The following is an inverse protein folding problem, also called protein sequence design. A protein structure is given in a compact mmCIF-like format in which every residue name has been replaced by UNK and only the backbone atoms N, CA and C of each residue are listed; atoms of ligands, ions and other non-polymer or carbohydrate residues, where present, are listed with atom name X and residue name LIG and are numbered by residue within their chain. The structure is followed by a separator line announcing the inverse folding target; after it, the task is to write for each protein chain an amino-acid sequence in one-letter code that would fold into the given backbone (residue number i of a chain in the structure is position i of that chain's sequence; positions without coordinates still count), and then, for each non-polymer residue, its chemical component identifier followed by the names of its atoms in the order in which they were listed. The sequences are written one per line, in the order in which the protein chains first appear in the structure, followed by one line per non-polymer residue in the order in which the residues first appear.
data_IF_351866846962
#
_entry.id   IF_351866846962
#
_cell.length_a   1.000
_cell.length_b   1.000
_cell.length_c   1.000
_cell.angle_alpha   90.00
_cell.angle_beta   90.00
_cell.angle_gamma   90.00
#
_symmetry.space_group_name_H-M   'P 1'
#
loop_
_entity.id
_entity.type
_entity.pdbx_description
1 polymer ?
#
# COMPACT_ATOMS: atom_id res chain seq x y z
N UNK A 1 -7.63 -3.46 16.81
CA UNK A 1 -7.07 -4.91 16.84
C UNK A 1 -5.64 -4.34 17.12
N UNK A 2 -4.92 -4.84 18.03
CA UNK A 2 -3.10 -4.77 18.18
C UNK A 2 -2.82 -5.03 17.16
N UNK A 3 -1.89 -4.19 16.60
CA UNK A 3 -0.94 -4.58 15.40
C UNK A 3 0.36 -5.17 16.12
N UNK A 4 0.60 -5.47 16.97
CA UNK A 4 1.27 -6.11 17.81
C UNK A 4 1.17 -7.82 17.94
N UNK A 5 0.89 -8.16 17.34
CA UNK A 5 -0.38 -9.60 17.91
C UNK A 5 -0.60 -9.90 16.18
N UNK A 6 0.06 -9.40 15.36
CA UNK A 6 0.12 -9.94 14.45
C UNK A 6 0.68 -10.74 13.70
N UNK A 7 0.70 -11.85 13.21
CA UNK A 7 1.68 -12.87 12.77
C UNK A 7 2.15 -13.02 12.02
N UNK A 8 1.61 -12.54 10.70
CA UNK A 8 2.63 -11.64 9.65
C UNK A 8 3.23 -10.97 9.62
N UNK A 9 3.28 -9.74 10.68
CA UNK A 9 3.80 -8.57 10.75
C UNK A 9 5.18 -8.86 11.84
N UNK A 10 5.38 -10.23 12.51
CA UNK A 10 6.00 -10.22 13.73
C UNK A 10 7.49 -10.00 13.66
N UNK A 11 8.14 -10.62 12.86
CA UNK A 11 9.53 -9.74 11.94
C UNK A 11 9.83 -8.43 11.75
N UNK A 12 9.07 -7.99 11.59
CA UNK A 12 9.18 -5.81 11.27
C UNK A 12 8.54 -5.25 12.66
N UNK A 13 7.91 -6.12 13.14
CA UNK A 13 7.00 -5.24 14.03
C UNK A 13 8.08 -4.22 15.05
N UNK A 14 9.39 -4.32 15.05
CA UNK A 14 9.67 -3.22 15.79
C UNK A 14 10.41 -2.09 15.04
N UNK A 15 10.08 -2.08 13.64
CA UNK A 15 10.20 -0.93 12.76
C UNK A 15 8.90 -0.50 12.59
N UNK A 16 7.39 -0.85 12.80
CA UNK A 16 6.66 0.01 12.69
C UNK A 16 6.22 1.03 13.64
N UNK A 17 6.02 2.20 13.10
CA UNK A 17 4.88 3.55 13.91
C UNK A 17 3.65 3.38 13.91
N UNK A 18 2.96 3.54 14.76
CA UNK A 18 1.77 3.99 14.58
C UNK A 18 1.52 5.11 14.41
N UNK A 19 0.72 5.89 13.51
CA UNK A 19 0.58 7.19 13.23
C UNK A 19 -0.68 7.62 13.49
N UNK A 20 -1.80 6.46 13.36
CA UNK A 20 -3.25 7.08 14.09
C UNK A 20 -3.78 5.45 14.34
N UNK A 21 -4.63 5.57 15.04
CA UNK A 21 -5.98 4.60 15.55
C UNK A 21 -7.14 4.83 14.82
N UNK A 22 -7.07 6.36 14.06
CA UNK A 22 -8.21 6.25 13.51
C UNK A 22 -8.82 5.79 11.71
N UNK A 23 -8.83 4.57 11.65
CA UNK A 23 -8.82 3.96 10.30
C UNK A 23 -10.25 4.03 10.19
N UNK A 24 -10.87 4.21 9.09
CA UNK A 24 -10.10 4.35 7.75
C UNK A 24 -10.33 6.11 8.23
N UNK A 25 -10.93 6.48 8.62
CA UNK A 25 -10.83 8.04 8.47
C UNK A 25 -9.61 8.67 7.87
N UNK A 26 -8.44 8.61 8.88
CA UNK A 26 -7.44 9.21 8.51
C UNK A 26 -6.74 9.23 7.16
N UNK A 27 -6.74 8.16 6.86
CA UNK A 27 -6.29 8.07 5.15
C UNK A 27 -6.98 8.25 4.03
N UNK A 28 -8.55 7.94 4.57
CA UNK A 28 -9.37 8.82 3.55
C UNK A 28 -8.68 10.23 3.52
N UNK A 29 -9.08 11.07 4.85
CA UNK A 29 -8.25 12.16 4.37
C UNK A 29 -7.28 12.93 4.29
N UNK A 30 -6.11 11.59 4.22
CA UNK A 30 -5.25 12.23 3.62
C UNK A 30 -5.09 12.22 1.98
N UNK A 31 -5.68 11.17 1.73
CA UNK A 31 -5.70 10.63 0.51
C UNK A 31 -6.99 11.79 -0.35
N UNK A 32 -7.96 12.33 0.21
CA UNK A 32 -8.92 13.61 -0.07
C UNK A 32 -8.14 14.73 -0.33
N UNK A 33 -7.11 15.27 1.13
CA UNK A 33 -6.24 16.26 0.96
C UNK A 33 -5.13 16.37 -0.20
N UNK A 34 -4.90 15.34 -0.45
CA UNK A 34 -3.59 15.36 -1.71
C UNK A 34 -4.25 15.03 -2.86
N UNK A 35 -5.90 14.82 -3.01
CA UNK A 35 -6.69 15.30 -4.13
C UNK A 35 -6.28 14.15 -4.81
N UNK A 36 -6.28 12.65 -4.23
CA UNK A 36 -6.09 11.09 -4.98
C UNK A 36 -7.81 11.07 -4.98
N UNK A 37 -8.34 10.19 -6.06
CA UNK A 37 -9.64 9.90 -6.27
C UNK A 37 -9.99 8.96 -5.69
N UNK A 38 -11.03 8.64 -4.92
CA UNK A 38 -11.66 7.49 -4.01
C UNK A 38 -12.98 6.99 -4.46
N UNK A 39 -13.21 5.84 -4.62
CA UNK A 39 -14.72 5.22 -4.62
C UNK A 39 -14.74 4.95 -3.55
N UNK A 40 -15.70 5.00 -2.70
CA UNK A 40 -16.43 4.79 -1.25
C UNK A 40 -17.55 4.02 -1.63
N UNK A 41 -16.99 2.80 -0.96
CA UNK A 41 -18.64 1.99 -1.50
C UNK A 41 -19.61 1.67 -0.02
N UNK A 42 -19.01 1.94 0.91
CA UNK A 42 -19.49 2.43 1.82
C UNK A 42 -18.66 2.84 3.31
N UNK A 43 -18.93 3.31 4.59
CA UNK A 43 -18.82 4.36 5.62
C UNK A 43 -16.94 3.31 5.69
N UNK A 44 -16.75 2.21 5.77
CA UNK A 44 -16.14 1.36 6.21
C UNK A 44 -15.07 1.35 4.92
N UNK A 45 -15.37 1.11 4.02
CA UNK A 45 -14.45 0.58 2.50
C UNK A 45 -14.79 1.40 1.61
N UNK A 46 -13.33 1.83 1.17
CA UNK A 46 -12.97 2.69 -0.08
C UNK A 46 -11.84 2.25 -0.77
N UNK A 47 -11.75 2.29 -2.07
CA UNK A 47 -10.34 1.96 -3.33
C UNK A 47 -9.62 3.47 -3.64
N UNK A 48 -8.98 3.10 -3.91
CA UNK A 48 -8.49 4.37 -5.26
C UNK A 48 -9.57 4.48 -6.31
N UNK A 49 -9.74 5.30 -6.99
CA UNK A 49 -10.45 5.20 -8.02
C UNK A 49 -9.02 5.79 -8.94
N UNK A 50 -8.51 4.08 -9.63
CA UNK A 50 -7.56 4.31 -10.61
C UNK A 50 -7.80 4.68 -12.19
N UNK A 51 -9.08 4.59 -12.54
CA UNK A 51 -9.70 5.31 -13.73
C UNK A 51 -9.11 6.84 -14.10
N UNK A 52 -9.38 7.57 -12.92
CA UNK A 52 -9.16 9.03 -12.64
C UNK A 52 -7.35 9.37 -12.26
N UNK A 53 -6.62 8.23 -11.90
CA UNK A 53 -5.74 8.59 -11.79
C UNK A 53 -4.60 8.72 -13.06
N UNK A 54 -3.85 9.55 -13.08
CA UNK A 54 -2.82 9.80 -14.50
C UNK A 54 -1.81 10.25 -13.90
N UNK A 55 -0.48 9.54 -14.21
CA UNK A 55 -0.35 8.13 -15.01
C UNK A 55 -0.88 7.14 -14.11
N UNK A 56 -1.09 6.35 -14.40
CA UNK A 56 -2.01 5.06 -13.79
C UNK A 56 -1.28 3.88 -13.99
N UNK A 57 -0.74 2.54 -13.36
CA UNK A 57 0.06 1.39 -13.74
C UNK A 57 -0.37 0.18 -12.89
N UNK A 58 -1.02 -0.70 -13.48
CA UNK A 58 -1.28 -2.26 -13.18
C UNK A 58 0.09 -2.98 -13.53
N UNK A 59 -0.38 -4.05 -12.39
CA UNK A 59 0.12 -5.10 -12.61
C UNK A 59 -0.10 -6.34 -11.83
N UNK A 60 -0.47 -7.53 -12.73
CA UNK A 60 -0.81 -8.49 -11.45
C UNK A 60 0.09 -9.45 -11.05
N UNK A 61 -0.22 -10.09 -9.73
CA UNK A 61 0.44 -10.45 -8.55
C UNK A 61 0.35 -11.95 -7.93
N UNK A 62 -0.17 -12.64 -8.93
CA UNK A 62 -0.60 -14.16 -8.24
C UNK A 62 -0.17 -14.87 -9.12
N UNK A 63 1.32 -15.42 -8.85
CA UNK A 63 2.34 -16.20 -9.59
C UNK A 63 2.89 -16.38 -8.40
N UNK A 64 4.17 -17.73 -8.80
CA UNK A 64 4.90 -18.02 -8.42
C UNK A 64 6.21 -16.95 -8.82
N UNK A 65 6.91 -16.55 -7.79
CA UNK A 65 7.78 -15.60 -8.10
C UNK A 65 7.65 -14.16 -7.99
N UNK A 66 6.47 -13.90 -7.57
CA UNK A 66 5.71 -12.56 -7.61
C UNK A 66 6.98 -11.58 -6.52
N UNK A 67 6.83 -12.20 -5.60
CA UNK A 67 7.43 -11.65 -4.03
C UNK A 67 8.73 -11.18 -4.72
N UNK A 68 9.67 -11.88 -5.48
CA UNK A 68 11.16 -11.28 -5.61
C UNK A 68 10.95 -10.25 -6.60
N UNK A 69 10.54 -10.95 -7.32
CA UNK A 69 9.65 -9.79 -8.89
C UNK A 69 9.52 -8.48 -8.21
N UNK A 70 8.24 -8.36 -7.39
CA UNK A 70 7.85 -6.86 -7.19
C UNK A 70 8.32 -6.45 -6.16
N UNK A 71 9.21 -6.90 -5.33
CA UNK A 71 10.06 -6.60 -4.47
C UNK A 71 11.18 -5.76 -5.06
N UNK A 72 11.98 -6.83 -6.69
CA UNK A 72 13.20 -5.85 -7.04
C UNK A 72 12.72 -4.41 -7.43
N UNK A 73 11.47 -4.60 -8.34
CA UNK A 73 10.99 -3.21 -9.27
C UNK A 73 10.61 -2.56 -8.41
N UNK A 74 9.75 -2.82 -7.18
CA UNK A 74 9.53 -1.22 -6.24
C UNK A 74 11.06 -0.90 -5.67
N UNK A 75 12.32 -1.91 -5.67
CA UNK A 75 13.75 -1.19 -4.79
C UNK A 75 13.82 -0.21 -6.24
N UNK A 76 13.57 -0.02 -7.45
CA UNK A 76 14.05 0.72 -8.76
C UNK A 76 13.34 1.65 -8.83
N UNK A 77 12.09 1.74 -7.66
CA UNK A 77 11.02 2.96 -8.65
C UNK A 77 10.87 3.93 -7.68
N UNK A 78 10.45 5.45 -7.89
CA UNK A 78 10.43 6.32 -7.03
C UNK A 78 10.09 6.42 -5.76
N UNK A 79 9.17 5.30 -5.53
CA UNK A 79 8.66 4.90 -4.31
C UNK A 79 9.80 5.11 -2.99
N UNK A 80 10.80 3.92 -3.86
CA UNK A 80 12.11 4.20 -3.12
C UNK A 80 13.26 5.04 -2.50
N UNK A 81 12.92 6.12 -3.23
CA UNK A 81 13.66 7.47 -2.68
C UNK A 81 12.32 7.88 -1.55
N UNK A 82 11.53 7.48 -1.15
CA UNK A 82 10.73 7.83 -0.21
C UNK A 82 11.52 7.45 1.32
N UNK A 83 11.92 8.00 1.99
CA UNK A 83 12.62 7.30 3.26
C UNK A 83 11.33 6.70 4.13
N UNK A 84 9.83 6.78 4.23
CA UNK A 84 8.95 5.88 4.83
C UNK A 84 7.69 6.33 3.85
N UNK A 85 6.88 5.25 4.27
CA UNK A 85 5.54 4.89 4.00
C UNK A 85 5.03 4.78 4.58
N UNK A 86 3.33 5.37 4.36
CA UNK A 86 2.55 4.96 5.52
C UNK A 86 1.45 3.91 4.48
N UNK A 87 1.18 3.11 5.47
CA UNK A 87 0.11 1.73 5.16
C UNK A 87 -0.88 1.96 5.72
N UNK A 88 -1.95 1.75 4.91
CA UNK A 88 -3.42 1.50 5.17
C UNK A 88 -3.26 0.15 5.22
N UNK A 89 -3.82 -0.85 6.17
CA UNK A 89 -3.18 -2.85 5.84
C UNK A 89 -4.85 -3.09 5.66
N UNK A 90 -5.65 -2.65 6.64
CA UNK A 90 -7.23 -2.85 6.74
C UNK A 90 -7.63 -1.40 7.58
N UNK A 91 -9.00 -1.21 6.82
CA UNK A 91 -9.97 -0.30 7.62
C UNK A 91 -10.38 -0.50 9.10
N UNK A 92 -9.79 -1.63 9.83
CA UNK A 92 -9.87 -1.38 11.64
C UNK A 92 -8.53 -1.55 11.66
N UNK A 93 -7.80 -1.57 11.11
CA UNK A 93 -6.09 -1.39 11.88
C UNK A 93 -6.02 -0.34 12.23
N UNK A 94 -4.69 0.39 13.16
CA UNK A 94 -3.85 1.53 12.71
C UNK A 94 -3.23 1.50 11.77
N UNK A 95 -3.36 3.02 11.17
CA UNK A 95 -2.54 3.61 9.93
C UNK A 95 -1.05 3.38 10.61
N UNK A 96 0.19 2.75 9.96
CA UNK A 96 1.62 2.50 10.51
C UNK A 96 2.37 3.41 9.31
N UNK A 97 3.60 3.92 9.83
CA UNK A 97 4.48 4.12 9.63
C UNK A 97 5.74 3.38 9.23
N UNK A 98 6.65 3.13 7.89
CA UNK A 98 7.52 2.38 8.05
C UNK A 98 8.85 2.90 6.86
N UNK A 99 9.68 2.36 7.50
CA UNK A 99 11.46 2.68 6.40
C UNK A 99 10.30 2.00 4.81
N UNK A 100 10.86 2.47 3.81
CA UNK A 100 10.47 2.47 2.51
C UNK A 100 10.94 0.72 2.06
N UNK A 101 12.41 0.82 2.30
CA UNK A 101 13.18 -0.43 2.27
C UNK A 101 12.32 -1.74 2.82
N UNK A 102 12.00 -1.77 4.31
CA UNK A 102 11.12 -2.46 4.89
C UNK A 102 9.90 -2.63 4.21
N UNK A 103 9.20 -2.00 4.18
CA UNK A 103 7.72 -2.36 3.35
C UNK A 103 8.48 -3.04 1.95
N UNK A 104 9.63 -2.38 1.29
CA UNK A 104 9.33 -3.56 -0.13
C UNK A 104 9.97 -4.25 0.20
N UNK A 105 10.88 -5.00 0.96
CA UNK A 105 11.22 -6.17 1.26
C UNK A 105 9.94 -7.02 2.13
N UNK A 106 9.04 -6.78 2.54
CA UNK A 106 8.03 -7.14 3.34
C UNK A 106 6.77 -7.07 3.00
N UNK A 107 6.50 -6.50 1.86
CA UNK A 107 5.16 -6.34 1.42
C UNK A 107 4.10 -7.19 1.08
N UNK A 108 4.38 -8.59 0.72
CA UNK A 108 3.38 -9.05 0.96
C UNK A 108 2.96 -9.89 2.38
N UNK A 109 3.57 -9.70 3.16
CA UNK A 109 3.22 -9.55 4.58
C UNK A 109 2.37 -8.64 5.08
N UNK A 110 2.82 -7.44 4.15
CA UNK A 110 1.67 -6.47 4.62
C UNK A 110 0.40 -6.55 3.99
N UNK A 111 0.12 -7.57 2.32
CA UNK A 111 -0.91 -7.93 2.10
C UNK A 111 -1.37 -9.54 2.83
N UNK A 112 -0.58 -10.40 3.69
CA UNK A 112 -1.07 -11.20 4.09
C UNK A 112 -1.84 -10.31 5.37
N UNK A 113 -1.20 -9.48 6.08
CA UNK A 113 -1.55 -8.84 6.99
C UNK A 113 -3.09 -8.35 7.16
N UNK A 114 -3.26 -7.84 6.00
CA UNK A 114 -5.11 -7.34 5.74
C UNK A 114 -5.94 -8.37 5.49
N UNK A 115 -5.36 -9.97 5.78
CA UNK A 115 -6.31 -10.90 5.43
C UNK A 115 -6.24 -11.27 3.62
N UNK A 116 -5.82 -10.69 2.81
CA UNK A 116 -5.83 -10.94 1.79
C UNK A 116 -6.67 -9.71 0.78
N UNK A 117 -7.17 -8.79 1.46
CA UNK A 117 -8.04 -7.74 1.41
C UNK A 117 -7.58 -6.45 0.05
N UNK A 118 -6.68 -6.38 0.19
CA UNK A 118 -5.82 -5.18 -0.01
C UNK A 118 -5.47 -4.18 1.09
N UNK A 119 -4.47 -3.27 0.19
CA UNK A 119 -3.34 -2.83 1.05
C UNK A 119 -3.08 -1.33 0.68
N UNK A 120 -3.39 -0.29 1.21
CA UNK A 120 -2.96 1.12 0.23
C UNK A 120 -1.40 1.78 0.99
N UNK A 121 -0.78 2.34 0.46
CA UNK A 121 0.47 2.61 0.36
C UNK A 121 0.72 4.09 0.04
N UNK A 122 1.23 5.10 0.54
CA UNK A 122 1.27 6.36 0.68
C UNK A 122 2.36 6.71 0.83
N UNK A 123 3.74 6.94 -0.06
CA UNK A 123 4.76 7.50 0.25
C UNK A 123 4.83 9.14 1.51
N UNK A 124 5.66 9.63 2.32
CA UNK A 124 5.75 10.47 2.73
C UNK A 124 5.11 11.96 2.29
N UNK A 125 5.39 12.17 1.12
CA UNK A 125 5.45 13.24 0.48
C UNK A 125 4.04 13.31 -0.22
N UNK A 126 3.39 12.24 -0.10
CA UNK A 126 2.11 11.91 -0.65
C UNK A 126 1.90 12.21 -2.23
N UNK A 127 3.13 12.26 -3.15
CA UNK A 127 3.68 12.01 -4.83
C UNK A 127 3.30 10.77 -5.24
N UNK A 128 4.00 9.92 -4.44
CA UNK A 128 3.67 8.51 -4.89
C UNK A 128 2.79 7.73 -3.77
N UNK A 129 2.68 6.89 -4.63
CA UNK A 129 1.03 6.16 -3.99
C UNK A 129 0.36 4.75 -4.98
N UNK A 130 0.06 3.65 -3.85
CA UNK A 130 -0.10 1.78 -4.34
C UNK A 130 -1.06 1.67 -3.75
N UNK A 131 -2.30 0.84 -4.36
CA UNK A 131 -2.74 -0.26 -4.06
C UNK A 131 -2.65 -1.43 -4.52
N UNK A 132 -2.49 -2.61 -3.61
CA UNK A 132 -2.88 -4.03 -3.54
C UNK A 132 -4.42 -4.25 -3.62
N UNK A 133 -4.94 -5.11 -4.12
CA UNK A 133 -6.21 -5.18 -4.60
C UNK A 133 -6.76 -6.31 -4.98
N UNK A 134 -7.18 -7.23 -3.74
CA UNK A 134 -7.85 -8.69 -4.07
C UNK A 134 -8.46 -9.15 -5.28
N UNK A 135 -9.65 -8.28 -5.36
CA UNK A 135 -10.60 -9.29 -6.48
C UNK A 135 -9.87 -9.45 -7.78
N UNK A 136 -9.31 -9.17 -7.87
CA UNK A 136 -8.08 -8.93 -9.54
C UNK A 136 -6.55 -9.30 -9.02
N UNK A 137 -6.51 -8.65 -8.01
CA UNK A 137 -4.92 -9.61 -7.92
C UNK A 137 -3.66 -8.89 -8.27
N UNK A 138 -4.41 -7.18 -8.23
CA UNK A 138 -3.59 -6.38 -8.95
C UNK A 138 -2.82 -5.58 -7.93
N UNK A 139 -1.69 -4.85 -8.02
CA UNK A 139 -1.18 -3.80 -7.70
C UNK A 139 -1.38 -2.60 -8.77
N UNK A 140 -1.58 -1.68 -7.87
CA UNK A 140 -1.82 -0.33 -8.71
C UNK A 140 -1.10 0.71 -8.30
N UNK A 141 -0.68 1.64 -9.04
CA UNK A 141 0.26 2.54 -8.77
C UNK A 141 0.85 3.65 -9.65
N UNK A 142 0.70 5.36 -9.25
CA UNK A 142 0.80 6.31 -10.38
C UNK A 142 2.32 6.33 -10.55
N UNK A 143 3.44 5.56 -10.64
CA UNK A 143 4.25 5.63 -10.98
C UNK A 143 5.08 4.10 -11.58
N UNK A 144 5.98 4.26 -12.26
CA UNK A 144 5.95 3.16 -13.11
C UNK A 144 6.77 1.89 -12.13
N UNK A 145 6.24 1.22 -11.84
CA UNK A 145 6.82 -0.27 -11.16
C UNK A 145 7.56 -1.29 -12.16
N UNK A 146 7.14 -1.26 -13.42
CA UNK A 146 7.78 -1.79 -15.09
C UNK A 146 7.91 -0.63 -15.68
N UNK A 147 8.76 -1.31 -17.38
CA UNK A 147 8.71 -0.35 -18.03
C UNK A 147 7.53 -0.86 -18.66
N UNK A 148 6.57 0.09 -18.66
CA UNK A 148 5.42 -0.21 -19.80
C UNK A 148 6.01 -0.37 -21.42
N UNK A 149 6.05 -1.47 -21.95
CA UNK A 149 6.25 -0.95 -23.45
C UNK A 149 5.44 -0.15 -24.05
N UNK A 150 5.84 0.58 -24.26
CA UNK A 150 4.73 1.54 -25.38
C UNK A 150 4.83 0.99 -26.16
#
# INVERSE_FOLDING_TARGET
MDISKNGFLKDIIKHLKVVSNDSPDYFINELNKSKIPLEIFNEKNFLINWDEVTPSYKFFFDYVGCEDEISDLLSKSHLFNENTVIIAISNDKPIIEVETKIFINHWYSFFAASGYVGVVVMGKSKKFFLEMVDRDFNFYSNFPVKESKK
#
